data_IF_835260552318
#
_entry.id   IF_835260552318
#
_cell.length_a   1.000
_cell.length_b   1.000
_cell.length_c   1.000
_cell.angle_alpha   90.00
_cell.angle_beta   90.00
_cell.angle_gamma   90.00
#
_symmetry.space_group_name_H-M   'P 1'
#
loop_
_entity.id
_entity.type
_entity.pdbx_description
1 polymer ?
#
# COMPACT_ATOMS: atom_id res chain seq x y z
N UNK A 1 -14.46 29.22 -45.35
CA UNK A 1 -13.90 27.93 -44.78
C UNK A 1 -12.36 28.38 -43.82
N UNK A 2 -11.53 28.80 -44.16
CA UNK A 2 -10.58 29.35 -43.44
C UNK A 2 -11.02 30.30 -42.20
N UNK A 3 -12.02 31.42 -42.14
CA UNK A 3 -12.67 32.10 -41.26
C UNK A 3 -13.43 30.81 -40.51
N UNK A 4 -13.70 29.77 -40.07
CA UNK A 4 -14.21 28.97 -39.49
C UNK A 4 -13.42 28.30 -38.94
N UNK A 5 -12.05 27.46 -39.40
CA UNK A 5 -10.99 27.31 -38.72
C UNK A 5 -10.25 28.43 -37.88
N UNK A 6 -9.97 29.45 -38.33
CA UNK A 6 -9.41 30.76 -36.99
C UNK A 6 -10.30 30.77 -36.17
N UNK A 7 -11.88 30.42 -36.78
CA UNK A 7 -12.86 30.68 -34.67
C UNK A 7 -12.67 29.78 -34.21
N UNK A 8 -12.67 28.15 -34.61
CA UNK A 8 -11.97 27.25 -33.97
C UNK A 8 -10.80 27.12 -33.40
N UNK A 9 -9.59 27.14 -34.00
CA UNK A 9 -8.43 27.24 -33.46
C UNK A 9 -8.83 28.22 -31.99
N UNK A 10 -8.83 29.78 -31.98
CA UNK A 10 -9.34 30.28 -30.95
C UNK A 10 -10.11 30.25 -30.16
N UNK A 11 -11.20 29.21 -30.25
CA UNK A 11 -11.83 29.00 -29.08
C UNK A 11 -11.00 27.41 -28.30
N UNK A 12 -10.12 26.86 -28.99
CA UNK A 12 -9.29 25.59 -28.58
C UNK A 12 -8.56 26.28 -27.57
N UNK A 13 -7.71 27.53 -28.34
CA UNK A 13 -6.42 28.48 -27.32
C UNK A 13 -7.37 28.90 -26.22
N UNK A 14 -8.35 29.36 -25.90
CA UNK A 14 -9.09 29.95 -25.25
C UNK A 14 -9.28 28.73 -24.18
N UNK A 15 -9.97 27.94 -24.18
CA UNK A 15 -10.21 26.38 -23.69
C UNK A 15 -8.60 26.18 -22.76
N UNK A 16 -7.73 26.08 -23.60
CA UNK A 16 -6.47 25.55 -23.08
C UNK A 16 -6.02 26.83 -22.22
N UNK A 17 -5.73 27.87 -22.26
CA UNK A 17 -5.21 28.90 -21.77
C UNK A 17 -6.31 28.52 -19.97
N UNK A 18 -7.76 29.05 -20.12
CA UNK A 18 -8.72 28.57 -18.79
C UNK A 18 -8.10 27.48 -17.95
N UNK A 19 -7.96 25.99 -18.97
CA UNK A 19 -7.64 24.60 -18.51
C UNK A 19 -5.80 24.83 -17.46
N UNK A 20 -5.31 25.40 -18.35
CA UNK A 20 -3.97 25.94 -17.61
C UNK A 20 -4.05 26.36 -16.47
N UNK A 21 -4.18 27.86 -16.10
CA UNK A 21 -4.53 28.41 -15.22
C UNK A 21 -5.32 27.96 -14.23
N UNK A 22 -6.58 27.27 -14.38
CA UNK A 22 -7.52 26.34 -13.12
C UNK A 22 -6.33 25.37 -12.31
N UNK A 23 -5.96 24.71 -13.51
CA UNK A 23 -4.75 23.56 -13.17
C UNK A 23 -3.70 24.30 -12.57
N UNK A 24 -3.36 24.87 -12.97
CA UNK A 24 -1.77 25.35 -11.91
C UNK A 24 -2.31 26.21 -10.59
N UNK A 25 -3.34 26.70 -10.73
CA UNK A 25 -4.10 27.14 -9.32
C UNK A 25 -4.16 26.12 -8.57
N UNK A 26 -4.57 25.04 -8.67
CA UNK A 26 -4.98 23.77 -8.57
C UNK A 26 -3.80 23.22 -7.30
N UNK A 27 -2.40 23.25 -8.45
CA UNK A 27 -1.48 22.59 -8.26
C UNK A 27 -0.63 23.75 -6.86
N UNK A 28 -0.60 24.93 -7.28
CA UNK A 28 -0.28 25.92 -6.29
C UNK A 28 -1.12 25.69 -4.59
N UNK A 29 -2.45 25.55 -4.59
CA UNK A 29 -3.14 25.45 -3.62
C UNK A 29 -2.91 23.78 -2.94
N UNK A 30 -2.65 23.05 -4.07
CA UNK A 30 -2.55 22.03 -3.00
C UNK A 30 -0.73 21.83 -2.20
N UNK A 31 -0.12 22.36 -3.03
CA UNK A 31 1.23 22.40 -2.57
C UNK A 31 0.83 23.10 -1.28
N UNK A 32 0.44 24.43 -0.88
CA UNK A 32 0.23 25.29 0.35
C UNK A 32 -0.47 24.56 1.33
N UNK A 33 -1.74 23.89 0.60
CA UNK A 33 -2.32 23.58 1.38
C UNK A 33 -1.79 22.19 2.40
N UNK A 34 -0.76 21.36 1.38
CA UNK A 34 -0.13 19.93 1.66
C UNK A 34 0.82 20.82 2.70
N UNK A 35 1.67 21.34 2.40
CA UNK A 35 3.11 22.19 3.74
C UNK A 35 2.16 22.53 4.88
N UNK A 36 1.37 23.17 4.79
CA UNK A 36 0.51 23.81 5.81
C UNK A 36 0.18 22.74 7.05
N UNK A 37 -0.50 21.24 6.35
CA UNK A 37 -1.23 20.39 7.04
C UNK A 37 0.37 19.42 7.52
N UNK A 38 1.54 19.31 6.94
CA UNK A 38 2.95 19.00 7.39
C UNK A 38 3.06 19.34 8.47
N UNK A 39 3.08 20.83 8.63
CA UNK A 39 3.74 21.92 9.26
C UNK A 39 3.05 21.85 10.43
N UNK A 40 1.81 21.40 10.55
CA UNK A 40 0.71 21.81 11.73
C UNK A 40 0.73 20.36 12.37
N UNK A 41 0.86 18.84 11.77
CA UNK A 41 1.22 17.58 11.72
C UNK A 41 2.40 16.96 12.79
N UNK A 42 3.43 17.94 11.72
CA UNK A 42 4.95 18.01 12.93
C UNK A 42 5.06 18.33 14.35
N UNK A 43 4.15 20.15 14.33
CA UNK A 43 4.54 20.46 15.33
C UNK A 43 3.72 19.47 15.85
N UNK A 44 2.12 19.22 15.91
CA UNK A 44 1.52 18.33 16.83
C UNK A 44 2.55 17.11 17.66
N UNK A 45 3.26 16.56 16.69
CA UNK A 45 4.14 15.30 17.25
C UNK A 45 5.07 15.83 18.44
N UNK A 46 5.49 17.14 17.87
CA UNK A 46 6.68 17.22 19.19
C UNK A 46 5.78 18.15 20.28
N UNK A 47 4.84 18.44 20.05
CA UNK A 47 4.08 18.72 21.05
C UNK A 47 3.58 17.67 22.35
N UNK A 48 2.99 16.49 21.31
CA UNK A 48 2.58 15.13 22.11
C UNK A 48 3.46 14.54 23.03
N UNK A 49 5.01 14.57 22.53
CA UNK A 49 5.76 13.69 23.03
C UNK A 49 6.17 12.54 22.29
N UNK A 50 7.24 11.92 22.86
CA UNK A 50 6.61 10.45 22.75
C UNK A 50 6.27 9.55 23.63
N UNK A 51 4.74 9.61 23.66
CA UNK A 51 3.85 8.71 24.41
C UNK A 51 3.54 7.88 23.23
N UNK A 52 4.47 6.60 22.97
CA UNK A 52 4.40 6.08 22.15
C UNK A 52 3.11 5.02 23.32
N UNK A 53 1.91 5.04 22.59
CA UNK A 53 0.68 4.30 23.10
C UNK A 53 0.93 3.21 22.96
N UNK A 54 1.25 2.24 23.87
CA UNK A 54 1.22 0.91 23.54
C UNK A 54 0.01 0.14 23.20
N UNK A 55 -0.77 1.12 22.28
CA UNK A 55 -2.19 0.48 22.05
C UNK A 55 -1.76 -0.05 20.36
N UNK A 56 -2.17 -1.51 20.07
CA UNK A 56 -1.88 -2.35 19.12
C UNK A 56 -2.88 -2.76 18.69
N UNK A 57 -3.50 -2.43 17.06
CA UNK A 57 -4.68 -2.93 16.66
C UNK A 57 -3.91 -4.38 15.92
N UNK A 58 -4.89 -5.27 15.79
CA UNK A 58 -4.30 -6.86 15.30
C UNK A 58 -4.14 -6.68 13.77
N UNK A 59 -3.23 -6.76 13.06
CA UNK A 59 -3.32 -6.46 11.55
C UNK A 59 -3.05 -7.67 10.83
N UNK A 60 -3.77 -8.17 9.44
CA UNK A 60 -2.88 -8.79 8.89
C UNK A 60 -2.38 -8.27 7.65
N UNK A 61 -1.09 -8.58 7.07
CA UNK A 61 -0.66 -8.22 5.96
C UNK A 61 -0.86 -9.04 5.31
N UNK A 62 -2.11 -8.82 3.89
CA UNK A 62 -1.55 -9.69 2.83
C UNK A 62 -0.66 -9.46 1.57
N UNK A 63 -0.42 -10.08 1.07
CA UNK A 63 0.63 -9.90 0.15
C UNK A 63 0.21 -11.15 -1.48
N UNK A 64 -0.30 -10.51 -2.17
CA UNK A 64 -0.61 -11.14 -3.55
C UNK A 64 1.17 -11.09 -4.22
N UNK A 65 0.85 -12.42 -4.61
CA UNK A 65 2.23 -12.51 -5.33
C UNK A 65 2.46 -13.66 -6.72
N UNK A 66 2.63 -13.39 -8.00
CA UNK A 66 2.74 -13.81 -9.20
C UNK A 66 4.08 -14.05 -9.73
N UNK A 67 4.88 -14.67 -9.90
CA UNK A 67 6.33 -14.70 -10.75
C UNK A 67 7.49 -13.92 -9.96
N UNK A 68 7.19 -14.07 -8.37
CA UNK A 68 8.00 -13.19 -7.78
C UNK A 68 9.41 -13.64 -7.09
N UNK A 69 10.08 -14.75 -7.78
CA UNK A 69 10.52 -15.71 -6.84
C UNK A 69 12.20 -14.30 -6.74
N UNK A 70 12.33 -13.45 -7.64
CA UNK A 70 13.58 -12.44 -6.61
C UNK A 70 13.29 -11.68 -5.58
N UNK A 71 11.88 -11.32 -5.33
CA UNK A 71 11.85 -10.16 -4.61
C UNK A 71 10.88 -10.78 -3.46
N UNK A 72 9.74 -11.20 -3.11
CA UNK A 72 9.25 -11.97 -2.18
C UNK A 72 10.07 -12.55 -0.82
N UNK A 73 10.90 -13.15 -0.87
CA UNK A 73 11.59 -13.73 0.34
C UNK A 73 12.28 -12.30 0.82
N UNK A 74 12.51 -11.82 0.27
CA UNK A 74 13.92 -10.30 0.95
C UNK A 74 12.20 -9.21 1.78
N UNK A 75 11.08 -9.34 0.53
CA UNK A 75 9.58 -8.24 0.72
C UNK A 75 9.50 -8.98 2.29
N UNK A 76 9.02 -10.38 2.61
CA UNK A 76 8.65 -10.69 3.85
C UNK A 76 9.71 -10.32 4.74
N UNK A 77 11.36 -10.60 4.14
CA UNK A 77 12.19 -10.30 5.33
C UNK A 77 12.05 -8.82 5.87
N UNK A 78 11.91 -7.70 5.24
CA UNK A 78 11.21 -6.52 5.46
C UNK A 78 9.78 -6.00 6.14
N UNK A 79 9.02 -7.38 6.11
CA UNK A 79 8.19 -7.18 6.87
C UNK A 79 8.09 -7.66 8.66
N UNK A 80 9.43 -8.71 8.75
CA UNK A 80 9.82 -9.44 10.30
C UNK A 80 10.67 -8.15 10.90
N UNK A 81 10.98 -7.08 10.17
CA UNK A 81 11.72 -5.91 10.70
C UNK A 81 10.85 -4.89 11.17
N UNK A 82 9.58 -5.29 11.14
CA UNK A 82 8.60 -4.31 11.57
C UNK A 82 8.98 -4.09 13.15
N UNK A 83 8.80 -2.58 13.50
CA UNK A 83 8.57 -2.71 14.95
C UNK A 83 7.35 -2.06 15.82
N UNK A 84 6.90 -3.38 15.32
CA UNK A 84 5.22 -3.90 15.76
C UNK A 84 5.06 -4.96 15.93
N UNK A 85 4.21 -5.36 17.17
CA UNK A 85 3.90 -6.53 18.10
C UNK A 85 3.32 -7.19 17.60
N UNK A 86 1.48 -7.00 17.36
CA UNK A 86 0.45 -7.67 16.91
C UNK A 86 0.25 -7.42 15.63
N UNK A 87 0.72 -8.59 14.74
CA UNK A 87 0.44 -9.43 13.30
C UNK A 87 0.60 -10.00 13.05
N UNK A 88 0.75 -10.42 11.75
CA UNK A 88 1.10 -11.72 10.86
C UNK A 88 0.54 -11.66 9.23
N UNK A 89 1.42 -12.09 8.72
CA UNK A 89 2.31 -12.72 7.15
C UNK A 89 1.61 -13.19 6.44
N UNK A 90 0.59 -12.71 5.67
CA UNK A 90 -0.32 -14.06 4.48
C UNK A 90 0.46 -13.43 3.03
N UNK A 91 0.98 -14.56 2.78
CA UNK A 91 1.35 -14.66 1.45
C UNK A 91 0.60 -15.27 0.41
N UNK A 92 -0.02 -14.86 -0.54
CA UNK A 92 -0.57 -15.68 -1.69
C UNK A 92 -0.45 -15.61 -2.86
N UNK A 93 0.10 -17.03 -3.60
CA UNK A 93 0.34 -17.06 -4.46
C UNK A 93 -0.47 -17.54 -5.76
N UNK A 94 -0.27 -16.77 -6.35
CA UNK A 94 -1.48 -16.76 -7.44
C UNK A 94 -1.19 -17.68 -8.44
N UNK A 95 -0.70 -18.81 -8.16
CA UNK A 95 -0.17 -19.70 -9.45
C UNK A 95 1.29 -19.34 -10.34
N UNK A 96 1.75 -19.02 -9.35
CA UNK A 96 3.06 -18.91 -10.07
C UNK A 96 3.88 -19.85 -10.67
N UNK A 97 4.46 -19.68 -11.61
CA UNK A 97 5.09 -21.11 -12.43
C UNK A 97 6.64 -21.28 -11.96
N UNK A 98 7.14 -19.61 -11.80
CA UNK A 98 8.80 -20.01 -11.25
C UNK A 98 8.52 -20.66 -9.94
N UNK A 99 9.79 -20.41 -8.87
CA UNK A 99 10.81 -20.78 -7.37
C UNK A 99 10.29 -19.95 -6.42
N UNK A 100 8.60 -19.26 -6.66
CA UNK A 100 8.34 -18.57 -5.96
C UNK A 100 7.54 -19.01 -4.30
N UNK A 101 7.20 -20.02 -4.75
CA UNK A 101 6.82 -20.92 -3.79
C UNK A 101 8.08 -21.65 -3.07
N UNK A 102 8.45 -22.64 -4.12
CA UNK A 102 10.00 -23.28 -3.05
C UNK A 102 10.48 -22.31 -2.60
N UNK A 103 11.15 -21.10 -3.01
CA UNK A 103 11.84 -20.07 -2.47
C UNK A 103 11.54 -19.54 -0.82
N UNK A 104 10.17 -19.48 -0.66
CA UNK A 104 9.38 -19.08 0.35
C UNK A 104 9.48 -20.35 1.39
N UNK A 105 9.09 -21.45 1.08
CA UNK A 105 9.00 -22.85 1.90
C UNK A 105 10.49 -22.97 2.47
N UNK A 106 11.56 -22.84 1.87
CA UNK A 106 12.52 -23.29 2.19
C UNK A 106 13.20 -21.81 3.16
N UNK A 107 13.36 -20.64 2.38
CA UNK A 107 13.81 -19.91 3.70
C UNK A 107 12.87 -19.90 4.91
N UNK A 108 12.05 -19.60 4.91
CA UNK A 108 11.03 -19.77 5.97
C UNK A 108 10.51 -21.15 6.54
N UNK A 109 11.37 -22.23 6.51
CA UNK A 109 10.77 -23.67 6.93
C UNK A 109 9.78 -24.19 7.05
N UNK A 110 8.89 -23.52 5.81
CA UNK A 110 7.34 -23.66 6.17
C UNK A 110 7.00 -25.15 5.82
N UNK A 111 5.84 -25.94 7.01
CA UNK A 111 5.35 -26.79 6.71
C UNK A 111 4.29 -26.84 6.03
N UNK A 112 3.33 -27.70 5.34
CA UNK A 112 2.24 -28.09 4.98
C UNK A 112 1.14 -28.37 6.04
N UNK A 113 0.02 -27.56 6.04
CA UNK A 113 -0.84 -28.05 6.58
C UNK A 113 -2.27 -28.10 5.57
N UNK A 114 -2.97 -29.03 6.47
CA UNK A 114 -4.28 -28.82 6.03
C UNK A 114 -5.61 -28.29 7.16
N UNK A 115 -5.86 -27.15 6.78
CA UNK A 115 -6.60 -26.07 7.34
C UNK A 115 -7.96 -25.78 6.80
N UNK A 116 -9.38 -26.08 7.08
CA UNK A 116 -10.03 -25.16 6.04
C UNK A 116 -10.12 -23.78 5.82
N UNK A 117 -10.24 -23.24 4.96
CA UNK A 117 -10.41 -21.82 4.83
C UNK A 117 -12.14 -20.96 4.88
N UNK A 118 -12.85 -20.60 5.38
CA UNK A 118 -14.16 -19.66 5.63
C UNK A 118 -14.13 -19.01 4.36
N UNK A 119 -14.47 -19.45 3.38
CA UNK A 119 -15.00 -18.49 1.83
C UNK A 119 -15.67 -17.29 2.27
N UNK A 120 -15.81 -16.23 2.63
CA UNK A 120 -17.03 -14.94 3.05
C UNK A 120 -16.73 -14.19 1.75
N UNK A 121 -16.12 -14.14 0.97
CA UNK A 121 -15.68 -13.44 -0.12
C UNK A 121 -15.32 -14.63 -1.27
N UNK A 122 -15.38 -14.31 -2.41
CA UNK A 122 -15.50 -14.90 -3.47
C UNK A 122 -13.44 -15.25 -3.58
N UNK A 123 -13.46 -16.49 -4.47
CA UNK A 123 -11.72 -15.81 -4.88
C UNK A 123 -11.68 -17.90 -5.13
N UNK A 124 -10.87 -18.28 -6.02
CA UNK A 124 -10.03 -19.67 -6.86
C UNK A 124 -9.96 -20.71 -5.47
N UNK A 125 -9.85 -21.57 -5.77
CA UNK A 125 -9.56 -22.62 -5.01
C UNK A 125 -8.02 -22.40 -4.60
N UNK A 126 -7.55 -22.60 -3.44
CA UNK A 126 -6.78 -23.19 -3.16
C UNK A 126 -6.04 -24.71 -3.14
N UNK A 127 -4.85 -24.84 -3.26
CA UNK A 127 -3.83 -26.13 -3.73
C UNK A 127 -3.28 -26.08 -2.62
N UNK A 128 -2.38 -25.43 -1.72
CA UNK A 128 -2.00 -25.82 -1.04
C UNK A 128 -1.49 -24.81 0.12
N UNK A 129 -1.86 -25.04 1.50
CA UNK A 129 -1.42 -23.98 2.99
C UNK A 129 -0.06 -24.40 3.16
N UNK A 130 1.01 -23.22 3.77
CA UNK A 130 1.96 -23.70 3.98
C UNK A 130 1.91 -22.41 5.15
N UNK A 131 2.50 -23.02 6.72
CA UNK A 131 2.32 -22.07 8.22
C UNK A 131 3.86 -22.27 8.83
N UNK A 132 3.99 -21.63 9.40
CA UNK A 132 5.77 -21.16 10.07
C UNK A 132 5.26 -20.24 10.90
N UNK A 133 5.98 -20.09 12.34
CA UNK A 133 6.39 -18.91 13.13
C UNK A 133 7.58 -18.71 12.86
N UNK A 134 7.91 -17.15 12.74
CA UNK A 134 9.24 -16.63 12.46
C UNK A 134 9.01 -15.77 13.24
N UNK A 135 10.26 -15.55 14.57
CA UNK A 135 10.43 -14.83 15.43
C UNK A 135 9.32 -14.62 15.99
N UNK A 136 7.84 -15.49 15.89
CA UNK A 136 7.15 -14.98 17.15
C UNK A 136 6.07 -14.69 16.34
N UNK A 137 6.45 -14.46 14.81
CA UNK A 137 5.07 -14.06 13.91
C UNK A 137 4.76 -14.92 13.33
N UNK A 138 3.51 -15.00 13.24
CA UNK A 138 2.96 -16.21 12.29
C UNK A 138 3.00 -15.59 10.61
N UNK A 139 3.26 -16.44 10.01
CA UNK A 139 3.64 -16.43 8.50
C UNK A 139 2.66 -17.86 7.94
N UNK A 140 1.41 -17.24 6.69
CA UNK A 140 0.98 -18.39 6.01
C UNK A 140 1.43 -18.34 5.00
N UNK A 141 1.39 -19.19 4.12
CA UNK A 141 1.85 -19.28 2.61
C UNK A 141 0.92 -20.02 2.01
N UNK A 142 -0.39 -19.21 0.66
CA UNK A 142 -1.28 -20.24 0.57
C UNK A 142 -1.12 -19.93 -1.26
N UNK A 143 -1.25 -21.46 -1.57
CA UNK A 143 -0.97 -21.53 -2.66
C UNK A 143 -2.05 -21.70 -3.79
N UNK A 144 -2.75 -21.05 -4.59
CA UNK A 144 -4.08 -20.92 -5.10
C UNK A 144 -4.34 -21.21 -7.08
N UNK A 145 -5.23 -21.19 -7.55
CA UNK A 145 -5.38 -21.04 -9.12
C UNK A 145 -5.35 -19.64 -9.19
N UNK A 146 -4.49 -19.84 -10.56
CA UNK A 146 -4.15 -18.00 -10.62
C UNK A 146 -5.66 -17.48 -11.16
N UNK A 147 -6.03 -16.20 -10.44
CA UNK A 147 -7.42 -15.52 -10.63
C UNK A 147 -7.03 -14.18 -10.31
N UNK A 148 -5.55 -13.69 -10.61
CA UNK A 148 -5.33 -12.47 -10.65
C UNK A 148 -5.20 -11.44 -9.14
N UNK A 149 -4.98 -10.53 -8.75
CA UNK A 149 -4.32 -9.94 -7.94
C UNK A 149 -5.49 -9.18 -6.59
N UNK A 150 -7.08 -9.05 -7.17
CA UNK A 150 -8.43 -9.10 -6.28
C UNK A 150 -8.53 -10.33 -6.21
N UNK A 151 -8.81 -11.14 -6.98
CA UNK A 151 -8.88 -13.00 -5.97
C UNK A 151 -7.78 -13.32 -4.72
N UNK A 152 -6.47 -13.21 -5.71
CA UNK A 152 -5.40 -13.29 -4.06
C UNK A 152 -5.70 -12.27 -3.01
N UNK A 153 -5.93 -10.88 -2.84
CA UNK A 153 -6.53 -10.30 -1.98
C UNK A 153 -7.71 -10.99 -1.04
N UNK A 154 -8.66 -11.19 -1.73
CA UNK A 154 -10.11 -12.10 -0.69
C UNK A 154 -9.42 -13.13 -0.64
N UNK A 155 -8.70 -14.24 -1.28
CA UNK A 155 -8.06 -15.10 -0.40
C UNK A 155 -7.18 -15.04 0.88
N UNK A 156 -6.69 -14.06 0.34
CA UNK A 156 -5.74 -13.27 2.08
C UNK A 156 -7.01 -12.98 2.92
N UNK A 157 -8.19 -11.73 2.76
CA UNK A 157 -8.92 -11.63 3.45
C UNK A 157 -9.61 -13.01 4.20
N UNK A 158 -10.20 -13.98 3.42
CA UNK A 158 -11.03 -15.36 3.78
C UNK A 158 -10.18 -16.24 5.37
N UNK A 159 -8.79 -15.78 5.07
CA UNK A 159 -8.03 -16.62 5.31
C UNK A 159 -6.97 -16.11 6.85
N UNK A 160 -7.09 -14.69 6.66
CA UNK A 160 -6.97 -13.69 7.48
C UNK A 160 -7.52 -13.82 9.31
N UNK A 161 -6.48 -13.73 10.18
CA UNK A 161 -7.54 -14.07 11.75
C UNK A 161 -7.83 -12.23 12.21
N UNK A 162 -7.16 -11.12 11.83
CA UNK A 162 -7.25 -10.31 12.16
C UNK A 162 -8.33 -9.31 11.96
N UNK A 163 -8.78 -8.06 12.50
CA UNK A 163 -9.94 -7.53 12.06
C UNK A 163 -9.72 -5.87 10.79
N UNK A 164 -7.89 -6.06 10.88
CA UNK A 164 -7.52 -5.17 9.79
C UNK A 164 -6.72 -5.82 9.29
N UNK A 165 -6.38 -5.36 8.24
CA UNK A 165 -5.74 -6.28 6.81
C UNK A 165 -5.45 -4.87 6.42
N UNK A 166 -3.78 -5.33 5.82
CA UNK A 166 -3.11 -4.47 4.96
C UNK A 166 -2.46 -5.03 3.80
N UNK A 167 -3.22 -4.24 2.80
CA UNK A 167 -2.51 -5.04 0.97
C UNK A 167 -1.09 -4.70 0.36
N UNK A 168 -0.25 -4.70 0.22
CA UNK A 168 0.88 -4.90 0.05
C UNK A 168 1.44 -5.51 -1.46
N UNK A 169 2.31 -4.92 -2.23
CA UNK A 169 2.81 -5.60 -3.48
C UNK A 169 4.12 -6.49 -2.73
N UNK A 170 4.07 -7.57 -3.64
CA UNK A 170 5.55 -8.52 -3.05
C UNK A 170 6.46 -8.30 -3.75
N UNK A 171 6.92 -6.91 -4.43
CA UNK A 171 8.16 -6.27 -4.95
C UNK A 171 8.46 -4.88 -4.10
N UNK A 172 7.39 -4.78 -3.18
CA UNK A 172 7.73 -3.65 -2.13
C UNK A 172 8.38 -3.87 -0.88
N UNK A 173 8.98 -3.01 -0.30
CA UNK A 173 9.72 -2.62 1.26
C UNK A 173 8.79 -1.66 2.25
N UNK A 174 9.27 -2.26 3.39
CA UNK A 174 8.51 -1.19 4.10
C UNK A 174 9.58 -0.74 5.01
N UNK A 175 9.35 0.24 5.42
CA UNK A 175 9.70 1.28 6.68
C UNK A 175 9.68 0.40 8.13
N UNK A 176 10.21 0.37 8.99
CA UNK A 176 10.54 -0.32 10.05
C UNK A 176 9.01 0.41 10.72
N UNK A 177 8.68 1.39 11.01
CA UNK A 177 7.70 2.14 11.59
C UNK A 177 6.83 1.71 10.93
N UNK A 178 6.37 1.36 9.78
CA UNK A 178 5.29 2.07 8.31
C UNK A 178 4.06 1.62 9.03
N UNK A 179 4.19 0.30 9.44
CA UNK A 179 2.59 -0.38 10.42
C UNK A 179 2.56 0.20 11.57
N UNK A 180 3.15 0.62 12.77
CA UNK A 180 2.27 1.84 13.30
C UNK A 180 2.40 3.04 13.01
N UNK A 181 2.73 3.70 11.76
CA UNK A 181 2.25 5.00 10.89
C UNK A 181 0.92 4.53 10.46
N UNK A 182 0.83 3.75 9.91
CA UNK A 182 -0.62 3.44 9.29
C UNK A 182 -1.82 3.27 9.76
N UNK A 183 -1.75 2.31 11.00
CA UNK A 183 -2.08 2.76 11.94
C UNK A 183 -2.95 3.61 12.88
N UNK A 184 -2.50 4.49 13.14
CA UNK A 184 -2.35 5.83 13.86
C UNK A 184 -3.91 6.36 13.74
N UNK A 185 -4.28 6.36 12.15
CA UNK A 185 -5.52 7.59 11.67
C UNK A 185 -6.82 6.55 12.68
N UNK A 186 -6.64 4.99 12.33
CA UNK A 186 -7.61 4.22 12.35
C UNK A 186 -7.66 4.02 14.08
N UNK A 187 -6.36 4.18 15.37
CA UNK A 187 -6.73 4.75 16.77
C UNK A 187 -7.11 5.62 17.08
N UNK A 188 -7.12 6.94 16.34
CA UNK A 188 -7.28 8.58 16.91
C UNK A 188 -8.79 8.54 16.32
N UNK A 189 -9.22 7.66 15.18
CA UNK A 189 -10.63 8.11 15.07
C UNK A 189 -11.30 6.56 14.04
N UNK A 190 -12.27 6.13 15.50
CA UNK A 190 -13.26 5.16 15.18
C UNK A 190 -13.87 4.99 13.79
N UNK A 191 -14.11 6.19 13.05
CA UNK A 191 -14.73 5.95 12.35
C UNK A 191 -13.84 5.88 10.48
N UNK A 192 -12.72 5.98 10.92
CA UNK A 192 -11.54 5.49 9.97
C UNK A 192 -11.74 3.92 9.61
N UNK A 193 -12.35 3.60 7.97
CA UNK A 193 -12.63 2.52 7.83
C UNK A 193 -11.13 1.70 7.49
N UNK A 194 -10.69 2.74 6.32
CA UNK A 194 -9.31 2.88 5.78
C UNK A 194 -8.54 3.83 6.04
N UNK A 195 -7.16 3.57 5.31
CA UNK A 195 -6.21 4.54 5.12
C UNK A 195 -4.98 3.97 4.19
N UNK A 196 -4.59 5.15 3.53
CA UNK A 196 -3.18 4.38 2.82
C UNK A 196 -1.94 4.98 2.97
N UNK A 197 -0.92 4.28 2.87
CA UNK A 197 0.63 5.31 3.55
C UNK A 197 1.22 5.90 2.14
N UNK A 198 2.15 6.18 2.36
CA UNK A 198 3.24 7.02 1.38
C UNK A 198 3.73 5.77 0.45
N UNK A 199 3.82 5.90 -0.67
CA UNK A 199 5.16 5.37 -1.25
C UNK A 199 5.53 6.24 -2.04
N UNK A 200 7.10 5.30 -2.07
CA UNK A 200 8.01 6.21 -2.76
C UNK A 200 8.80 5.44 -3.37
N UNK A 201 9.43 5.64 -4.79
CA UNK A 201 10.28 5.23 -5.71
C UNK A 201 11.37 4.72 -5.24
N UNK A 202 11.92 3.55 -4.83
CA UNK A 202 12.98 2.87 -4.40
C UNK A 202 14.46 3.74 -5.26
N UNK A 203 14.13 3.95 -6.44
CA UNK A 203 15.75 4.68 -7.20
C UNK A 203 16.12 5.58 -6.16
N UNK A 204 17.37 5.34 -5.96
CA UNK A 204 17.78 6.02 -5.06
C UNK A 204 17.74 6.57 -3.31
N UNK A 205 17.22 5.30 -3.27
CA UNK A 205 16.73 5.14 -1.58
C UNK A 205 17.57 4.02 -1.11
N UNK A 206 18.51 3.96 -0.15
CA UNK A 206 19.21 2.62 0.55
C UNK A 206 18.41 2.46 1.83
N UNK A 207 17.73 1.48 2.05
CA UNK A 207 17.43 0.75 3.19
C UNK A 207 18.50 0.29 3.80
N UNK A 208 18.66 -0.17 4.89
CA UNK A 208 18.82 -0.56 6.13
C UNK A 208 19.21 -0.85 7.21
N UNK A 209 18.76 -1.97 7.29
CA UNK A 209 17.77 -2.75 8.21
C UNK A 209 16.11 -1.88 9.31
N UNK A 210 15.60 -1.77 7.43
CA UNK A 210 14.26 -0.99 7.46
C UNK A 210 14.53 0.11 7.47
N UNK A 211 15.21 1.29 8.11
CA UNK A 211 15.50 2.42 7.88
C UNK A 211 16.12 2.91 6.54
N UNK A 212 15.75 4.36 6.42
CA UNK A 212 16.37 4.97 5.22
C UNK A 212 17.99 5.72 5.62
N UNK A 213 18.69 5.07 4.57
CA UNK A 213 20.20 5.31 5.11
C UNK A 213 20.25 6.50 4.70
N UNK A 214 20.07 6.55 3.00
CA UNK A 214 20.58 7.13 2.45
C UNK A 214 19.47 7.85 1.54
N UNK A 215 19.50 9.13 0.46
CA UNK A 215 18.50 9.59 -0.62
C UNK A 215 19.29 10.52 -1.20
N UNK A 216 18.84 10.00 -2.77
CA UNK A 216 19.99 10.46 -3.65
C UNK A 216 18.75 10.87 -4.66
N UNK A 217 18.82 11.92 -5.51
CA UNK A 217 18.04 12.19 -6.62
C UNK A 217 18.86 11.17 -7.84
N UNK A 218 17.99 10.31 -8.68
CA UNK A 218 17.81 9.54 -10.04
C UNK A 218 19.03 10.27 -10.32
N UNK A 219 20.16 9.59 -11.53
CA UNK A 219 20.55 10.57 -12.32
C UNK A 219 20.11 10.53 -13.94
N UNK A 220 18.73 9.45 -14.06
CA UNK A 220 18.20 9.13 -15.03
C UNK A 220 17.36 10.30 -15.05
N UNK A 221 17.02 10.87 -15.98
CA UNK A 221 15.85 12.12 -15.86
C UNK A 221 14.50 11.89 -15.87
N UNK A 222 14.35 10.74 -16.56
CA UNK A 222 13.38 9.58 -16.54
C UNK A 222 12.45 9.63 -15.39
N UNK A 223 13.50 8.70 -14.64
CA UNK A 223 13.14 8.40 -13.17
C UNK A 223 13.24 9.71 -11.74
N UNK A 224 13.91 10.11 -11.98
CA UNK A 224 14.04 11.57 -11.19
C UNK A 224 11.80 12.68 -11.35
N UNK A 225 12.20 12.14 -12.99
CA UNK A 225 10.76 13.00 -12.80
C UNK A 225 9.88 12.09 -12.50
N UNK A 226 9.43 10.86 -12.05
CA UNK A 226 9.15 9.41 -12.08
C UNK A 226 8.80 10.03 -10.09
N UNK A 227 10.02 10.20 -9.96
CA UNK A 227 10.10 10.39 -7.84
C UNK A 227 9.33 11.76 -7.73
N UNK A 228 10.01 12.80 -8.50
CA UNK A 228 9.35 13.97 -8.28
C UNK A 228 7.49 14.19 -8.09
N UNK A 229 6.58 13.11 -9.29
CA UNK A 229 5.44 12.94 -10.02
C UNK A 229 5.20 12.17 -8.54
N UNK A 230 5.65 10.91 -7.64
CA UNK A 230 4.97 10.21 -6.86
C UNK A 230 5.29 11.26 -5.79
N UNK A 231 6.10 11.98 -5.23
CA UNK A 231 6.24 13.13 -4.00
C UNK A 231 5.34 14.39 -4.27
N UNK A 232 5.15 14.70 -5.39
CA UNK A 232 4.04 15.30 -5.50
C UNK A 232 2.61 15.11 -5.38
N UNK A 233 2.30 13.55 -5.62
CA UNK A 233 1.08 12.70 -5.96
C UNK A 233 0.55 12.40 -4.22
N UNK A 234 1.49 11.71 -3.59
CA UNK A 234 1.29 12.24 -2.20
C UNK A 234 1.35 13.03 -1.24
N UNK A 235 2.41 14.20 -1.33
CA UNK A 235 2.56 14.84 -0.05
C UNK A 235 1.55 16.28 -0.56
N UNK A 236 0.92 16.43 -1.75
CA UNK A 236 0.80 17.80 -2.12
C UNK A 236 -0.96 17.31 -2.38
N UNK A 237 -1.70 16.83 -3.54
CA UNK A 237 -2.47 16.17 -4.03
C UNK A 237 -3.26 15.70 -3.46
N UNK A 238 -2.32 14.47 -2.55
CA UNK A 238 -3.34 13.47 -1.79
C UNK A 238 -3.78 14.21 -0.25
N UNK A 239 -2.72 15.13 0.86
CA UNK A 239 -2.91 15.57 1.60
C UNK A 239 -3.88 16.74 1.43
N UNK A 240 -4.02 17.18 0.08
CA UNK A 240 -5.22 18.81 0.13
C UNK A 240 -6.24 17.57 -0.08
N UNK A 241 -6.47 16.75 -1.21
CA UNK A 241 -7.81 16.24 -0.89
C UNK A 241 -7.99 15.53 0.59
N UNK A 242 -7.50 14.82 1.34
CA UNK A 242 -7.88 14.62 2.61
C UNK A 242 -8.36 15.53 3.42
N UNK A 243 -7.87 17.03 3.06
CA UNK A 243 -8.40 17.90 4.09
C UNK A 243 -10.01 18.33 3.32
N UNK A 244 -10.59 18.04 2.65
CA UNK A 244 -11.64 17.90 2.12
C UNK A 244 -12.39 16.69 1.95
N UNK A 245 -12.50 15.68 2.54
CA UNK A 245 -12.98 14.46 2.68
C UNK A 245 -12.91 13.84 1.07
N UNK A 246 -11.93 14.34 0.13
CA UNK A 246 -11.52 13.85 -1.79
C UNK A 246 -11.36 12.74 -2.32
N UNK A 247 -10.51 12.26 -0.91
CA UNK A 247 -9.60 10.80 -1.48
C UNK A 247 -10.54 9.74 -1.73
N UNK A 248 -10.98 9.49 -2.74
CA UNK A 248 -11.49 8.81 -3.56
C UNK A 248 -10.59 6.98 -4.00
N UNK A 249 -9.28 7.33 -3.72
CA UNK A 249 -8.57 5.96 -4.05
C UNK A 249 -7.89 5.85 -2.94
N UNK A 250 -7.62 4.74 -2.66
CA UNK A 250 -6.59 4.18 -1.45
C UNK A 250 -5.20 3.06 -2.39
N UNK A 251 -4.16 3.23 -2.39
CA UNK A 251 -3.33 2.72 -3.19
C UNK A 251 -3.51 0.84 -2.86
N UNK A 252 -3.18 0.36 -3.95
CA UNK A 252 -3.25 -1.37 -3.72
C UNK A 252 -1.97 -1.72 -3.61
N UNK A 253 -0.68 -0.68 -3.40
CA UNK A 253 0.91 -1.08 -3.02
C UNK A 253 1.04 -0.66 -1.89
N UNK A 254 0.19 -0.21 -0.60
CA UNK A 254 0.22 -0.15 0.89
C UNK A 254 -1.08 0.48 1.38
N UNK A 255 -1.96 0.15 1.42
CA UNK A 255 -3.36 0.65 2.75
C UNK A 255 -4.01 -0.66 3.17
N UNK A 256 -4.33 0.04 4.33
CA UNK A 256 -4.91 -0.73 5.56
C UNK A 256 -6.61 -0.73 5.60
N UNK A 257 -7.68 -1.35 5.95
CA UNK A 257 -8.68 -1.79 5.53
C UNK A 257 -8.99 -2.35 7.02
N UNK A 258 -10.54 -1.66 7.43
CA UNK A 258 -11.29 -2.62 8.45
C UNK A 258 -11.40 -4.16 7.46
N UNK A 259 -11.67 -5.05 7.91
CA UNK A 259 -12.13 -6.14 7.24
C UNK A 259 -13.09 -6.29 7.49
N UNK A 260 -13.90 -6.29 8.17
CA UNK A 260 -15.82 -6.02 8.51
C UNK A 260 -16.08 -5.17 7.17
N UNK A 261 -15.79 -3.85 6.79
CA UNK A 261 -16.29 -3.00 6.03
C UNK A 261 -16.30 -3.27 4.47
N UNK A 262 -14.56 -4.53 4.36
CA UNK A 262 -14.89 -4.67 2.80
C UNK A 262 -15.33 -6.16 2.55
N UNK A 263 -15.59 -6.94 3.51
CA UNK A 263 -16.28 -7.92 3.78
C UNK A 263 -18.01 -7.84 2.88
N UNK A 264 -18.34 -6.29 3.79
CA UNK A 264 -19.89 -6.28 3.58
C UNK A 264 -20.13 -5.05 2.34
N UNK A 265 -18.91 -4.91 1.45
CA UNK A 265 -18.55 -4.33 0.43
C UNK A 265 -18.70 -5.64 -0.62
N UNK A 266 -18.27 -6.80 -0.18
CA UNK A 266 -18.69 -7.74 -0.99
C UNK A 266 -17.16 -8.08 -1.86
N UNK A 267 -16.12 -7.72 -1.21
CA UNK A 267 -14.88 -8.03 -1.44
C UNK A 267 -14.11 -7.25 -2.95
N UNK A 268 -13.19 -7.70 -2.90
CA UNK A 268 -12.28 -7.01 -4.70
C UNK A 268 -13.16 -7.46 -5.55
N UNK A 269 -13.09 -6.92 -6.13
CA UNK A 269 -14.30 -7.68 -7.83
C UNK A 269 -12.89 -8.06 -8.52
N UNK A 270 -12.83 -9.32 -9.04
CA UNK A 270 -12.25 -10.29 -9.52
C UNK A 270 -12.84 -10.46 -11.05
N UNK A 271 -13.79 -10.02 -11.38
CA UNK A 271 -14.62 -9.99 -12.85
C UNK A 271 -13.49 -9.01 -13.74
#
# INVERSE_FOLDING_TARGET
MMDAIKLFLFFVDVFFVIYLIGYSTFLFLSVVVGASELYEKRMDEKMKGTLRHDFYIPISIIVPAHNEEMTVVDTVFSLLEQDYKLYEIIVVDDGSTDRTVEYLVDSFHMKRINRPIRKRVHCKKEQAIYETVYNGIFITLVQKENGGKADSLNMGINISNYPYFICMDADSMLQRNSLYEIAKPILEDDKVVACGGQIAVSNGIRLVKGEVSDYSMPKKLIVAMQVLEYERSFLASRIFMNRYNGNLIISGAFGIFKKETVLLAGGYDDS
#
